data_IF_438060615052
#
_entry.id   IF_438060615052
#
_cell.length_a   1.000
_cell.length_b   1.000
_cell.length_c   1.000
_cell.angle_alpha   90.00
_cell.angle_beta   90.00
_cell.angle_gamma   90.00
#
_symmetry.space_group_name_H-M   'P 1'
#
loop_
_entity.id
_entity.type
_entity.pdbx_description
1 polymer ?
#
# COMPACT_ATOMS: atom_id res chain seq x y z
N UNK A 1 19.03 0.67 -1.71
CA UNK A 1 17.44 0.56 -2.98
C UNK A 1 16.42 0.04 -1.61
N UNK A 2 15.39 0.51 -1.30
CA UNK A 2 14.39 0.09 -0.27
C UNK A 2 13.25 -0.39 -1.17
N UNK A 3 12.61 -1.49 -1.40
CA UNK A 3 11.19 -1.83 -2.01
C UNK A 3 10.14 -2.03 -1.01
N UNK A 4 9.18 -1.21 -1.06
CA UNK A 4 7.83 -1.42 -0.59
C UNK A 4 6.70 -2.28 -1.17
N UNK A 5 6.72 -3.35 -1.25
CA UNK A 5 5.23 -4.05 -1.46
C UNK A 5 4.00 -4.08 -0.84
N UNK A 6 3.34 -3.37 -1.43
CA UNK A 6 1.79 -2.97 -1.12
C UNK A 6 0.30 -4.25 -1.77
N UNK A 7 -0.33 -4.99 -0.64
CA UNK A 7 -1.76 -5.17 -1.62
C UNK A 7 -2.42 -3.73 -1.38
N UNK A 8 -3.22 -3.91 -2.27
CA UNK A 8 -4.34 -2.51 -2.36
C UNK A 8 -5.73 -3.65 -1.98
N UNK A 9 -6.81 -2.91 -1.34
CA UNK A 9 -7.69 -3.65 -1.33
C UNK A 9 -9.02 -2.68 -1.49
N UNK A 10 -10.21 -3.33 -2.27
CA UNK A 10 -11.13 -2.56 -2.75
C UNK A 10 -12.69 -2.68 -1.19
N UNK A 11 -13.15 -0.87 -0.75
CA UNK A 11 -13.37 -0.99 0.38
C UNK A 11 -15.29 -1.59 -0.50
N UNK A 12 -15.87 -1.93 0.80
CA UNK A 12 -17.38 -2.08 0.10
C UNK A 12 -18.20 -1.36 -0.40
N UNK A 13 -17.97 0.26 -0.33
CA UNK A 13 -18.81 1.25 -1.11
C UNK A 13 -17.76 2.28 -0.93
N UNK A 14 -17.93 3.07 -1.97
CA UNK A 14 -17.34 4.28 -2.36
C UNK A 14 -17.38 5.37 -1.10
N UNK A 15 -16.57 6.54 -0.49
CA UNK A 15 -16.10 6.87 0.52
C UNK A 15 -15.76 7.98 -0.53
N UNK A 16 -16.40 9.04 -0.12
CA UNK A 16 -16.28 10.81 -0.22
C UNK A 16 -15.47 11.28 0.98
N UNK A 17 -14.42 11.59 0.74
CA UNK A 17 -13.03 12.23 1.54
C UNK A 17 -13.67 13.73 1.83
N UNK A 18 -14.02 14.84 2.62
CA UNK A 18 -13.81 15.98 2.24
C UNK A 18 -12.46 16.76 2.09
N UNK A 19 -12.08 17.91 0.99
CA UNK A 19 -10.81 18.44 1.27
C UNK A 19 -10.67 19.21 2.36
N UNK A 20 -9.64 18.69 3.04
CA UNK A 20 -9.21 19.55 4.24
C UNK A 20 -7.85 20.24 4.26
N UNK A 21 -7.59 21.45 4.66
CA UNK A 21 -6.43 22.23 4.26
C UNK A 21 -5.02 21.11 5.21
N UNK A 22 -5.71 20.75 6.11
CA UNK A 22 -4.05 19.73 6.91
C UNK A 22 -3.82 18.75 5.61
N UNK A 23 -4.65 17.88 4.56
CA UNK A 23 -4.16 17.47 3.22
C UNK A 23 -3.13 18.02 2.70
N UNK A 24 -3.22 19.61 2.34
CA UNK A 24 -2.42 20.05 1.49
C UNK A 24 -0.56 19.96 2.00
N UNK A 25 0.03 20.52 0.68
CA UNK A 25 1.28 20.76 0.35
C UNK A 25 1.91 19.35 0.37
N UNK A 26 3.49 19.12 -0.38
CA UNK A 26 3.45 17.50 -0.55
C UNK A 26 4.00 16.88 0.72
N UNK A 27 3.16 15.95 0.88
CA UNK A 27 2.85 14.93 1.98
C UNK A 27 2.97 13.53 0.99
N UNK A 28 3.78 12.69 1.06
CA UNK A 28 4.14 11.49 0.62
C UNK A 28 2.74 10.38 1.43
N UNK A 29 2.14 10.78 2.85
CA UNK A 29 1.45 10.06 3.51
C UNK A 29 0.90 11.32 4.38
N UNK A 30 -0.72 11.01 4.44
CA UNK A 30 -1.35 11.50 4.84
C UNK A 30 -2.40 11.23 5.84
N UNK A 31 -2.50 11.48 6.91
CA UNK A 31 -3.25 10.54 8.06
C UNK A 31 -4.60 11.18 8.27
N UNK A 32 -5.66 10.23 7.68
CA UNK A 32 -7.36 10.79 7.59
C UNK A 32 -7.79 10.93 9.50
N UNK A 33 -8.23 11.70 8.96
CA UNK A 33 -9.02 12.61 10.36
C UNK A 33 -9.91 11.71 11.18
N UNK A 34 -10.73 11.67 10.15
CA UNK A 34 -12.07 10.63 10.51
C UNK A 34 -11.57 8.75 9.93
N UNK A 35 -11.79 7.78 11.15
CA UNK A 35 -11.45 6.51 10.54
C UNK A 35 -12.18 6.38 9.35
N UNK A 36 -11.34 5.16 8.16
CA UNK A 36 -12.33 4.90 7.49
C UNK A 36 -12.41 3.58 7.70
N UNK A 37 -13.72 3.22 8.05
CA UNK A 37 -13.85 1.56 7.95
C UNK A 37 -13.41 0.60 6.61
N UNK A 38 -12.59 -0.53 6.99
CA UNK A 38 -12.34 -1.46 6.20
C UNK A 38 -12.31 -2.96 6.05
N UNK A 39 -14.22 -2.71 6.73
CA UNK A 39 -14.53 -4.30 7.43
C UNK A 39 -15.33 -4.55 6.18
N UNK A 40 -14.88 -5.51 5.99
CA UNK A 40 -16.08 -6.18 4.46
C UNK A 40 -14.92 -6.19 3.31
N UNK A 41 -13.74 -5.52 3.22
CA UNK A 41 -12.88 -4.90 1.96
C UNK A 41 -12.27 -6.14 1.80
N UNK A 42 -12.02 -6.35 0.34
CA UNK A 42 -11.58 -7.55 -0.41
C UNK A 42 -10.45 -6.86 -1.22
N UNK A 43 -9.35 -8.50 -1.48
CA UNK A 43 -8.29 -7.90 -2.14
C UNK A 43 -8.66 -7.48 -3.64
N UNK A 44 -7.77 -6.32 -4.30
CA UNK A 44 -8.01 -6.04 -5.85
C UNK A 44 -7.71 -6.88 -6.58
N UNK A 45 -6.53 -7.79 -6.41
CA UNK A 45 -6.44 -8.68 -7.22
C UNK A 45 -6.62 -10.10 -5.94
N UNK A 46 -6.29 -10.86 -7.47
CA UNK A 46 -6.66 -12.50 -6.73
C UNK A 46 -5.10 -12.97 -6.04
N UNK A 47 -4.85 -14.02 -5.34
CA UNK A 47 -3.63 -13.80 -4.64
C UNK A 47 -2.68 -14.63 -5.97
N UNK A 48 -3.18 -15.30 -6.93
CA UNK A 48 -2.41 -15.91 -8.11
C UNK A 48 -2.01 -14.80 -8.55
N UNK A 49 -3.11 -13.49 -9.32
CA UNK A 49 -2.68 -12.64 -9.82
C UNK A 49 -1.45 -11.07 -9.42
N UNK A 50 -1.65 -10.89 -8.09
CA UNK A 50 -0.78 -10.63 -7.06
C UNK A 50 0.44 -11.08 -7.01
N UNK A 51 0.65 -12.43 -6.78
CA UNK A 51 1.77 -12.77 -6.73
C UNK A 51 2.71 -12.86 -8.14
N UNK A 52 1.81 -13.51 -9.23
CA UNK A 52 2.33 -13.21 -10.70
C UNK A 52 2.59 -11.27 -10.62
N UNK A 53 2.41 -10.84 -10.48
CA UNK A 53 2.85 -9.10 -10.75
C UNK A 53 4.35 -8.91 -9.80
N UNK A 54 4.01 -9.62 -8.57
CA UNK A 54 5.09 -9.20 -7.46
C UNK A 54 6.33 -9.74 -7.93
N UNK A 55 6.18 -11.34 -8.14
CA UNK A 55 7.41 -12.13 -8.22
C UNK A 55 8.50 -11.60 -8.97
N UNK A 56 8.45 -10.41 -10.26
CA UNK A 56 9.65 -10.52 -10.91
C UNK A 56 10.21 -9.63 -9.87
N UNK A 57 10.02 -8.42 -9.52
CA UNK A 57 10.12 -7.55 -8.65
C UNK A 57 11.00 -7.80 -7.35
N UNK A 58 9.97 -9.06 -6.69
CA UNK A 58 10.99 -9.75 -5.57
C UNK A 58 12.28 -10.95 -5.76
N UNK A 59 12.27 -11.43 -7.20
CA UNK A 59 13.19 -12.05 -7.88
C UNK A 59 14.47 -11.07 -7.97
N UNK A 60 14.62 -10.21 -8.69
CA UNK A 60 15.40 -8.97 -8.33
C UNK A 60 15.93 -8.89 -7.47
N UNK A 61 15.09 -8.56 -6.08
CA UNK A 61 15.66 -8.28 -4.47
C UNK A 61 16.06 -9.14 -4.19
N UNK A 62 15.82 -10.52 -4.36
CA UNK A 62 16.86 -11.32 -3.73
C UNK A 62 18.09 -12.16 -4.12
N UNK A 63 18.61 -11.33 -4.93
CA UNK A 63 19.75 -11.45 -5.08
C UNK A 63 21.11 -10.69 -5.17
N UNK A 64 20.04 -9.27 -3.93
CA UNK A 64 20.87 -8.41 -3.15
C UNK A 64 20.78 -8.87 -1.72
N UNK A 65 22.05 -8.62 -1.22
CA UNK A 65 22.56 -8.41 0.03
C UNK A 65 21.81 -7.37 1.07
N UNK A 66 20.69 -8.12 2.07
CA UNK A 66 19.69 -7.26 2.89
C UNK A 66 20.36 -6.12 3.98
N UNK A 67 20.13 -4.99 3.52
CA UNK A 67 20.37 -4.14 4.18
C UNK A 67 20.34 -4.20 5.52
N UNK A 68 21.96 -4.08 6.48
CA UNK A 68 21.33 -3.86 8.06
C UNK A 68 20.65 -2.86 8.30
N UNK A 69 19.56 -3.08 8.58
CA UNK A 69 18.08 -2.22 9.21
C UNK A 69 18.40 -2.52 10.45
N UNK A 70 19.02 -0.56 11.21
CA UNK A 70 19.31 -0.71 12.50
C UNK A 70 18.04 -1.21 13.28
N UNK A 71 17.97 -1.95 14.52
CA UNK A 71 17.53 -2.14 15.80
C UNK A 71 16.81 -1.18 16.68
#
# INVERSE_FOLDING_TARGET
LTVLVLRTYLLTETIELPYRDEYGGCKSWIGLQEPVSVEGARAALSDEDFDRLVAPALGVLRKLEPASVGT
#
